data_IF_035395230724
#
_entry.id   IF_035395230724
#
_cell.length_a   1.000
_cell.length_b   1.000
_cell.length_c   1.000
_cell.angle_alpha   90.00
_cell.angle_beta   90.00
_cell.angle_gamma   90.00
#
_symmetry.space_group_name_H-M   'P 1'
#
loop_
_entity.id
_entity.type
_entity.pdbx_description
1 polymer ?
#
# COMPACT_ATOMS: atom_id res chain seq x y z
N UNK A 1 32.23 -3.52 -10.39
CA UNK A 1 32.54 -4.63 -11.48
C UNK A 1 31.56 -4.87 -12.74
N UNK A 2 32.42 -4.95 -13.93
CA UNK A 2 32.24 -5.66 -15.78
C UNK A 2 31.69 -7.05 -14.72
N UNK A 3 29.84 -7.10 -14.88
CA UNK A 3 29.32 -8.68 -14.86
C UNK A 3 29.16 -9.37 -16.13
N UNK A 4 29.55 -10.30 -16.62
CA UNK A 4 29.46 -10.79 -17.99
C UNK A 4 27.98 -11.48 -18.15
N UNK A 5 27.27 -11.16 -18.65
CA UNK A 5 25.55 -11.44 -19.22
C UNK A 5 25.95 -13.20 -18.70
N UNK A 6 25.03 -13.75 -18.09
CA UNK A 6 24.85 -15.48 -17.99
C UNK A 6 24.30 -15.88 -19.16
N UNK A 7 23.85 -15.52 -20.00
CA UNK A 7 23.13 -16.49 -20.90
C UNK A 7 24.34 -15.95 -22.61
N UNK A 8 24.36 -14.81 -23.03
CA UNK A 8 25.07 -14.50 -24.03
C UNK A 8 26.70 -14.61 -23.84
N UNK A 9 27.13 -14.28 -22.48
CA UNK A 9 29.03 -14.18 -22.13
C UNK A 9 28.94 -12.77 -22.84
N UNK A 10 27.73 -11.68 -23.35
CA UNK A 10 27.99 -10.55 -23.31
C UNK A 10 29.28 -9.62 -21.85
N UNK A 11 29.76 -8.42 -22.18
CA UNK A 11 30.53 -7.77 -20.80
C UNK A 11 28.93 -6.80 -20.74
N UNK A 12 28.38 -6.57 -19.66
CA UNK A 12 27.82 -5.93 -18.77
C UNK A 12 28.45 -4.58 -18.45
N UNK A 13 28.66 -3.58 -18.79
CA UNK A 13 29.11 -2.34 -18.45
C UNK A 13 28.18 -1.61 -17.47
N UNK A 14 28.74 -0.63 -16.26
CA UNK A 14 28.84 -0.08 -15.45
C UNK A 14 27.19 0.72 -15.89
N UNK A 15 27.15 0.99 -17.35
CA UNK A 15 25.99 2.18 -17.90
C UNK A 15 24.38 1.52 -18.17
N UNK A 16 25.16 -0.22 -18.72
CA UNK A 16 24.01 -1.12 -19.26
C UNK A 16 23.07 -1.69 -18.14
N UNK A 17 21.66 -1.60 -18.34
CA UNK A 17 20.81 -1.80 -17.51
C UNK A 17 20.84 -3.44 -17.52
N UNK A 18 21.54 -3.90 -16.08
CA UNK A 18 22.03 -4.90 -15.53
C UNK A 18 20.27 -5.38 -14.60
N UNK A 19 19.54 -6.40 -15.40
CA UNK A 19 18.65 -7.43 -15.07
C UNK A 19 19.12 -8.68 -13.51
N UNK A 20 19.09 -8.45 -12.54
CA UNK A 20 19.59 -9.30 -11.81
C UNK A 20 18.27 -10.70 -11.80
N UNK A 21 18.54 -11.61 -12.18
CA UNK A 21 18.12 -13.11 -12.45
C UNK A 21 17.81 -13.71 -10.69
N UNK A 22 16.36 -13.92 -10.91
CA UNK A 22 16.19 -14.05 -8.91
C UNK A 22 16.23 -13.87 -8.41
N UNK A 23 16.49 -12.08 -8.15
CA UNK A 23 17.01 -11.53 -7.35
C UNK A 23 18.45 -11.45 -6.76
N UNK A 24 19.28 -12.14 -7.04
CA UNK A 24 20.41 -12.22 -7.40
C UNK A 24 21.44 -11.01 -7.90
N UNK A 25 21.79 -10.56 -7.35
CA UNK A 25 22.49 -9.20 -8.01
C UNK A 25 24.12 -10.18 -8.82
N UNK A 26 24.79 -11.34 -8.16
CA UNK A 26 25.81 -11.97 -8.99
C UNK A 26 25.44 -12.65 -10.29
N UNK A 27 23.66 -13.04 -10.55
CA UNK A 27 22.94 -13.72 -11.62
C UNK A 27 22.70 -12.54 -12.68
N UNK A 28 23.63 -12.23 -13.19
CA UNK A 28 22.82 -11.17 -13.81
C UNK A 28 22.72 -11.79 -15.50
N UNK A 29 21.82 -11.00 -16.61
CA UNK A 29 21.28 -10.76 -17.41
C UNK A 29 21.36 -9.32 -18.32
N UNK A 30 21.75 -9.49 -19.47
CA UNK A 30 21.62 -8.18 -20.23
C UNK A 30 19.99 -8.34 -20.97
N UNK A 31 19.32 -7.02 -21.21
CA UNK A 31 18.12 -6.38 -21.97
C UNK A 31 17.91 -7.84 -22.43
N UNK A 32 18.86 -7.37 -23.80
CA UNK A 32 18.58 -8.45 -25.14
C UNK A 32 18.07 -9.86 -24.63
N UNK A 33 19.19 -10.39 -23.65
CA UNK A 33 18.67 -11.92 -23.61
C UNK A 33 17.30 -12.10 -22.54
N UNK A 34 17.32 -11.06 -21.77
CA UNK A 34 15.73 -11.21 -20.51
C UNK A 34 14.60 -10.73 -21.54
N UNK A 35 14.68 -10.21 -22.48
CA UNK A 35 13.58 -10.07 -23.46
C UNK A 35 13.40 -11.13 -24.26
N UNK A 36 14.19 -12.34 -24.45
CA UNK A 36 14.03 -13.25 -25.50
C UNK A 36 13.97 -14.62 -24.16
N UNK A 37 13.97 -14.09 -22.63
CA UNK A 37 14.14 -15.45 -21.95
C UNK A 37 12.23 -15.88 -22.17
N UNK A 38 12.18 -16.86 -22.44
CA UNK A 38 10.92 -17.83 -21.99
C UNK A 38 9.68 -17.02 -21.18
N UNK A 39 8.60 -16.39 -22.31
CA UNK A 39 7.20 -16.21 -21.15
C UNK A 39 7.33 -16.01 -19.56
N UNK A 40 7.57 -17.94 -19.88
CA UNK A 40 6.67 -18.70 -17.82
C UNK A 40 7.51 -17.73 -17.29
N UNK A 41 9.04 -17.60 -17.54
CA UNK A 41 9.74 -17.15 -16.25
C UNK A 41 9.28 -15.07 -16.01
N UNK A 42 8.53 -14.77 -16.92
CA UNK A 42 7.61 -13.62 -17.14
C UNK A 42 5.96 -13.86 -16.00
N UNK A 43 6.02 -15.43 -16.48
CA UNK A 43 4.75 -15.76 -15.73
C UNK A 43 4.86 -16.13 -13.74
N UNK A 44 6.70 -16.47 -13.56
CA UNK A 44 6.90 -17.01 -12.51
C UNK A 44 6.72 -15.22 -11.63
N UNK A 45 7.25 -14.39 -12.40
CA UNK A 45 7.08 -13.05 -11.81
C UNK A 45 5.93 -12.45 -11.20
N UNK A 46 5.39 -12.71 -12.58
CA UNK A 46 3.57 -11.67 -13.04
C UNK A 46 2.15 -12.02 -12.43
N UNK A 47 2.64 -13.81 -12.27
CA UNK A 47 1.40 -14.05 -12.51
C UNK A 47 0.56 -15.38 -11.86
N UNK A 48 1.25 -15.81 -10.43
CA UNK A 48 0.85 -16.64 -9.10
C UNK A 48 1.51 -15.96 -7.98
N UNK A 49 0.51 -15.72 -7.11
CA UNK A 49 0.79 -15.28 -5.87
C UNK A 49 1.14 -16.35 -5.18
N UNK A 50 0.25 -17.21 -4.84
CA UNK A 50 0.74 -18.45 -4.39
C UNK A 50 0.52 -20.65 -4.80
N UNK A 51 1.46 -20.51 -5.94
CA UNK A 51 1.40 -21.36 -6.41
C UNK A 51 1.82 -22.69 -5.28
N UNK A 52 0.87 -23.94 -5.59
CA UNK A 52 0.96 -24.89 -4.70
C UNK A 52 1.67 -26.13 -5.31
N UNK A 53 2.47 -26.77 -4.08
CA UNK A 53 3.81 -27.73 -4.64
C UNK A 53 3.81 -28.43 -5.71
N UNK A 54 3.04 -28.63 -6.24
CA UNK A 54 2.25 -29.64 -7.40
C UNK A 54 2.54 -28.71 -8.23
N UNK A 55 1.92 -27.18 -8.64
CA UNK A 55 1.88 -26.34 -9.47
C UNK A 55 3.18 -25.78 -9.50
N UNK A 56 4.26 -25.90 -8.74
CA UNK A 56 5.49 -25.38 -8.66
C UNK A 56 6.40 -26.44 -9.50
N UNK A 57 6.35 -27.83 -8.80
CA UNK A 57 6.91 -29.09 -9.95
C UNK A 57 6.63 -28.76 -11.48
N UNK A 58 5.42 -28.44 -11.43
CA UNK A 58 4.89 -28.46 -13.32
C UNK A 58 5.78 -27.41 -14.12
N UNK A 59 5.56 -25.92 -13.09
CA UNK A 59 6.22 -25.06 -13.21
C UNK A 59 8.10 -24.83 -13.79
N UNK A 60 8.40 -25.89 -12.66
CA UNK A 60 9.83 -25.93 -12.99
C UNK A 60 9.81 -26.85 -14.00
N UNK A 61 9.58 -27.62 -14.43
CA UNK A 61 9.49 -28.92 -15.64
C UNK A 61 9.75 -27.67 -16.62
N UNK A 62 8.11 -27.04 -16.79
CA UNK A 62 7.72 -26.40 -18.33
C UNK A 62 9.23 -25.58 -18.15
N UNK A 63 9.80 -24.59 -17.25
CA UNK A 63 10.93 -23.95 -17.63
C UNK A 63 12.02 -24.09 -17.87
N UNK A 64 12.74 -25.57 -17.31
CA UNK A 64 13.86 -25.75 -17.50
C UNK A 64 13.86 -26.66 -18.94
N UNK A 65 12.31 -27.50 -19.21
CA UNK A 65 12.28 -27.43 -21.44
C UNK A 65 12.79 -26.77 -21.83
N UNK A 66 12.10 -25.00 -21.78
CA UNK A 66 12.24 -23.66 -22.60
C UNK A 66 13.81 -23.10 -21.99
N UNK A 67 14.35 -23.61 -21.42
CA UNK A 67 15.82 -22.92 -21.23
C UNK A 67 16.87 -23.88 -21.86
N UNK A 68 16.19 -25.47 -22.10
CA UNK A 68 16.70 -25.92 -22.54
C UNK A 68 17.27 -25.85 -24.55
N UNK A 69 15.85 -25.52 -24.42
CA UNK A 69 15.18 -25.10 -25.95
C UNK A 69 15.99 -24.07 -26.99
N UNK A 70 16.05 -22.84 -25.68
CA UNK A 70 16.63 -21.47 -25.83
C UNK A 70 17.86 -21.13 -25.98
N UNK A 71 18.59 -22.64 -26.06
CA UNK A 71 20.05 -22.69 -26.12
C UNK A 71 21.14 -22.31 -25.39
N UNK A 72 19.89 -21.85 -23.63
CA UNK A 72 21.05 -21.63 -22.53
C UNK A 72 21.96 -22.28 -21.86
N UNK A 73 23.42 -21.64 -21.31
CA UNK A 73 24.53 -22.28 -20.90
C UNK A 73 23.98 -23.09 -19.86
N UNK A 74 24.54 -24.42 -19.73
CA UNK A 74 23.79 -25.28 -18.47
C UNK A 74 23.98 -24.70 -16.78
N UNK A 75 25.19 -23.88 -16.72
CA UNK A 75 25.54 -23.05 -15.50
C UNK A 75 24.38 -22.06 -15.01
N UNK A 76 23.06 -21.56 -16.12
CA UNK A 76 21.99 -20.90 -16.02
C UNK A 76 20.84 -21.95 -15.87
N UNK A 77 21.14 -23.15 -16.49
CA UNK A 77 20.15 -23.84 -16.37
C UNK A 77 20.33 -24.36 -14.70
N UNK A 78 21.64 -24.70 -14.60
CA UNK A 78 21.24 -24.97 -12.49
C UNK A 78 21.32 -24.18 -11.98
N UNK A 79 21.59 -22.58 -11.99
CA UNK A 79 20.89 -21.44 -11.40
C UNK A 79 19.65 -21.63 -11.05
N UNK A 80 19.27 -21.51 -11.96
CA UNK A 80 17.60 -21.16 -11.84
C UNK A 80 16.83 -22.60 -11.78
N UNK A 81 17.52 -23.82 -11.81
CA UNK A 81 16.87 -24.95 -11.32
C UNK A 81 17.30 -25.25 -9.62
N UNK A 82 18.26 -24.60 -9.06
CA UNK A 82 18.20 -24.90 -7.65
C UNK A 82 17.45 -23.78 -6.87
N UNK A 83 17.22 -22.28 -7.45
CA UNK A 83 16.24 -21.59 -6.68
C UNK A 83 14.62 -22.03 -6.93
N UNK A 84 14.56 -22.66 -8.07
CA UNK A 84 12.84 -23.48 -8.23
C UNK A 84 13.13 -24.66 -6.89
N UNK A 85 14.25 -25.24 -7.01
CA UNK A 85 14.19 -26.35 -5.58
C UNK A 85 14.05 -25.77 -4.40
N UNK A 86 14.55 -24.91 -4.06
CA UNK A 86 14.45 -23.83 -2.60
C UNK A 86 13.40 -23.51 -2.80
N UNK A 87 12.52 -22.71 -3.65
CA UNK A 87 11.45 -22.46 -3.18
C UNK A 87 10.44 -23.56 -3.32
N UNK A 88 10.65 -24.56 -3.59
CA UNK A 88 9.41 -25.68 -4.02
C UNK A 88 10.00 -26.61 -2.18
N UNK A 89 10.77 -26.12 -2.03
CA UNK A 89 11.07 -27.35 -0.67
C UNK A 89 10.46 -26.30 0.69
N UNK A 90 10.50 -25.18 0.58
CA UNK A 90 9.44 -24.34 1.15
C UNK A 90 8.26 -23.97 1.51
N UNK A 91 8.02 -24.43 -0.12
CA UNK A 91 5.89 -24.60 -0.06
C UNK A 91 5.34 -25.44 0.39
N UNK A 92 4.59 -24.98 1.34
CA UNK A 92 3.73 -25.87 2.69
C UNK A 92 2.63 -26.45 1.23
N UNK A 93 2.16 -27.44 2.30
CA UNK A 93 1.42 -28.46 1.67
C UNK A 93 0.27 -27.61 1.99
N UNK A 94 -1.27 -27.16 0.78
CA UNK A 94 -2.11 -26.34 0.30
C UNK A 94 -3.19 -26.91 1.71
N UNK A 95 -3.18 -26.12 2.48
CA UNK A 95 -4.46 -26.61 3.66
C UNK A 95 -6.05 -26.95 2.89
N UNK A 96 -6.32 -27.49 2.85
CA UNK A 96 -7.68 -27.84 2.62
C UNK A 96 -8.22 -27.88 3.53
N UNK A 97 -10.00 -26.95 3.06
CA UNK A 97 -11.08 -27.07 4.18
C UNK A 97 -11.78 -28.40 4.13
N UNK A 98 -12.53 -28.69 4.78
CA UNK A 98 -13.23 -29.88 5.32
C UNK A 98 -14.33 -30.29 3.56
N UNK A 99 -14.50 -29.80 3.23
CA UNK A 99 -15.31 -29.70 1.81
C UNK A 99 -14.18 -29.43 0.76
N UNK A 100 -12.83 -30.02 0.82
CA UNK A 100 -12.11 -30.04 -0.07
C UNK A 100 -11.51 -29.13 -0.87
N UNK A 101 -11.76 -27.93 -0.80
CA UNK A 101 -11.39 -26.58 -1.19
C UNK A 101 -9.83 -26.12 -0.32
N UNK A 102 -9.24 -25.79 -1.62
CA UNK A 102 -7.71 -25.32 -1.45
C UNK A 102 -7.70 -24.23 -0.29
N UNK A 103 -7.11 -23.71 0.54
CA UNK A 103 -6.92 -22.33 1.29
C UNK A 103 -5.87 -21.35 1.16
N UNK A 104 -5.46 -20.33 1.14
CA UNK A 104 -4.50 -19.55 1.22
C UNK A 104 -4.91 -18.73 2.33
N UNK A 105 -3.82 -17.87 3.03
CA UNK A 105 -3.98 -17.07 4.29
C UNK A 105 -3.96 -15.64 3.89
N UNK A 106 -4.69 -15.06 4.06
CA UNK A 106 -4.91 -13.42 4.26
C UNK A 106 -3.82 -13.13 4.65
N UNK A 107 -3.02 -11.79 4.26
CA UNK A 107 -2.06 -11.24 5.50
C UNK A 107 -2.11 -10.36 5.90
N UNK A 108 -3.19 -9.46 5.76
CA UNK A 108 -4.69 -8.95 6.64
C UNK A 108 -4.82 -8.89 7.45
N UNK A 109 -5.46 -10.17 7.18
CA UNK A 109 -6.45 -10.62 8.69
C UNK A 109 -6.26 -11.62 9.04
N UNK A 110 -5.10 -12.29 8.67
CA UNK A 110 -4.42 -14.02 9.25
C UNK A 110 -6.41 -15.17 8.83
N UNK A 111 -6.88 -14.73 8.18
CA UNK A 111 -8.14 -15.58 7.64
C UNK A 111 -7.93 -16.47 6.88
N UNK A 112 -8.17 -17.66 7.08
CA UNK A 112 -8.00 -18.65 5.81
C UNK A 112 -9.14 -18.16 4.41
N UNK A 113 -8.88 -17.96 3.25
CA UNK A 113 -9.51 -17.70 2.73
C UNK A 113 -9.66 -18.85 1.01
N UNK A 114 -10.36 -19.30 0.17
CA UNK A 114 -11.09 -20.22 -0.65
C UNK A 114 -9.48 -19.20 -1.82
N UNK A 115 -8.84 -20.33 -1.94
CA UNK A 115 -7.86 -19.96 -3.13
C UNK A 115 -7.96 -19.31 -4.48
N UNK A 116 -9.12 -19.18 -4.72
CA UNK A 116 -9.93 -18.28 -6.11
C UNK A 116 -10.26 -17.56 -5.51
N UNK A 117 -10.57 -16.49 -4.46
CA UNK A 117 -10.64 -15.55 -4.06
C UNK A 117 -10.00 -14.16 -4.08
N UNK A 118 -10.08 -13.41 -5.35
CA UNK A 118 -9.09 -12.20 -5.57
C UNK A 118 -9.51 -11.23 -4.60
N UNK A 119 -10.06 -10.92 -3.65
CA UNK A 119 -10.05 -9.67 -2.77
C UNK A 119 -10.59 -10.47 -1.22
N UNK A 120 -9.51 -10.48 -0.38
CA UNK A 120 -10.36 -10.70 1.10
C UNK A 120 -11.30 -9.84 1.69
N UNK A 121 -12.26 -10.53 1.52
CA UNK A 121 -13.60 -9.76 2.72
C UNK A 121 -13.57 -9.21 3.97
N UNK A 122 -12.69 -10.22 4.34
CA UNK A 122 -12.16 -9.41 5.93
C UNK A 122 -11.17 -8.72 6.03
N UNK A 123 -10.66 -8.65 5.20
CA UNK A 123 -9.33 -7.62 5.37
C UNK A 123 -8.80 -6.57 3.99
N UNK A 124 -9.87 -6.79 2.75
CA UNK A 124 -9.70 -6.13 1.85
C UNK A 124 -8.42 -5.72 0.88
N UNK A 125 -7.58 -7.65 1.09
CA UNK A 125 -6.42 -7.73 0.75
C UNK A 125 -6.79 -8.11 -0.81
N UNK A 126 -6.11 -7.14 -1.75
CA UNK A 126 -5.99 -8.25 -2.98
C UNK A 126 -5.25 -9.21 -3.42
N UNK A 127 -5.86 -10.07 -4.20
CA UNK A 127 -4.80 -11.58 -4.77
C UNK A 127 -4.14 -11.61 -6.18
N UNK A 128 -4.67 -10.22 -6.67
CA UNK A 128 -4.49 -10.23 -8.35
C UNK A 128 -3.21 -9.40 -8.55
N UNK A 129 -2.87 -8.31 -7.72
CA UNK A 129 -1.45 -7.84 -7.92
C UNK A 129 -0.05 -8.26 -8.19
N UNK A 130 0.71 -8.61 -9.08
CA UNK A 130 1.62 -9.41 -8.93
C UNK A 130 2.84 -8.92 -8.97
N UNK A 131 3.28 -8.46 -7.66
CA UNK A 131 4.46 -7.85 -6.83
C UNK A 131 4.48 -8.28 -5.19
N UNK A 132 5.01 -9.15 -5.10
CA UNK A 132 5.07 -10.16 -3.83
C UNK A 132 5.79 -9.40 -2.71
N UNK A 133 6.95 -8.39 -3.14
CA UNK A 133 7.78 -7.34 -2.69
C UNK A 133 7.07 -6.16 -2.12
N UNK A 134 6.20 -5.53 -3.32
CA UNK A 134 6.19 -3.88 -2.73
C UNK A 134 4.19 -4.91 -1.69
N UNK A 135 3.97 -5.86 -2.31
CA UNK A 135 2.57 -6.24 -1.29
C UNK A 135 2.60 -6.46 0.08
N UNK A 136 3.83 -7.32 0.60
CA UNK A 136 4.84 -7.47 2.05
C UNK A 136 4.72 -5.97 2.33
N UNK A 137 5.43 -5.21 1.97
CA UNK A 137 5.62 -4.07 2.02
C UNK A 137 4.56 -2.91 2.38
N UNK A 138 3.43 -2.99 1.49
CA UNK A 138 2.42 -2.35 1.58
C UNK A 138 1.60 -3.09 2.95
N UNK A 139 1.35 -4.11 2.52
CA UNK A 139 0.59 -4.93 3.96
C UNK A 139 1.43 -4.18 5.38
N UNK A 140 2.45 -4.67 5.81
CA UNK A 140 3.39 -3.77 7.04
C UNK A 140 3.19 -2.03 7.05
N UNK A 141 2.92 -1.68 5.60
CA UNK A 141 2.36 -0.35 6.15
C UNK A 141 1.02 0.32 6.38
N UNK A 142 0.46 -0.72 5.75
CA UNK A 142 -1.26 -0.68 5.82
C UNK A 142 -1.24 -1.26 7.72
N UNK A 143 -1.04 -2.87 7.99
CA UNK A 143 -0.51 -2.99 9.50
C UNK A 143 0.14 -1.97 10.45
N UNK A 144 1.34 -1.33 10.60
CA UNK A 144 1.60 -0.37 11.03
C UNK A 144 1.01 0.92 11.27
N UNK A 145 0.04 1.40 9.84
CA UNK A 145 -1.25 2.32 10.44
C UNK A 145 -1.85 1.94 10.92
N UNK A 146 -2.44 0.61 10.87
CA UNK A 146 -3.62 0.44 11.57
C UNK A 146 -3.31 0.21 13.30
N UNK A 147 -2.16 -0.02 13.45
CA UNK A 147 -1.46 -0.07 14.68
C UNK A 147 -1.22 1.24 15.46
N UNK A 148 -0.97 2.10 14.53
CA UNK A 148 -0.67 3.61 14.60
C UNK A 148 -2.40 4.33 14.91
N UNK A 149 -3.27 4.02 13.97
CA UNK A 149 -4.53 4.33 14.76
C UNK A 149 -4.98 4.05 15.71
N UNK A 150 -4.99 2.87 16.02
CA UNK A 150 -5.36 2.65 17.15
C UNK A 150 -4.88 3.02 18.42
N UNK A 151 -3.73 3.46 18.78
CA UNK A 151 -2.83 4.26 19.40
C UNK A 151 -3.29 5.92 19.41
N UNK A 152 -3.43 6.14 18.37
CA UNK A 152 -4.08 7.64 18.27
C UNK A 152 -4.89 8.46 19.14
N UNK A 153 -4.95 9.60 19.52
CA UNK A 153 -6.19 10.02 20.13
C UNK A 153 -7.27 10.11 19.27
N UNK A 154 -8.67 9.82 20.00
CA UNK A 154 -9.59 10.31 19.39
C UNK A 154 -10.27 11.46 19.92
N UNK A 155 -10.61 12.49 18.75
CA UNK A 155 -10.97 13.77 18.69
C UNK A 155 -12.93 14.05 18.34
N UNK A 156 -13.62 14.55 18.85
CA UNK A 156 -14.87 15.14 18.14
C UNK A 156 -14.63 16.58 18.08
N UNK A 157 -15.24 17.02 17.15
CA UNK A 157 -15.23 18.00 16.48
C UNK A 157 -16.53 19.03 17.01
N UNK A 158 -16.80 20.44 17.03
CA UNK A 158 -17.60 21.20 16.82
C UNK A 158 -17.42 22.64 16.00
N UNK A 159 -17.82 22.95 15.78
CA UNK A 159 -18.20 24.57 14.78
C UNK A 159 -18.97 25.25 15.14
N UNK A 160 -18.97 26.86 15.19
CA UNK A 160 -19.73 27.95 15.53
C UNK A 160 -19.85 28.84 14.49
N UNK A 161 -20.51 29.40 13.80
CA UNK A 161 -20.76 30.86 13.06
C UNK A 161 -21.46 31.69 13.78
N UNK A 162 -20.24 32.98 13.64
CA UNK A 162 -20.47 34.09 14.44
C UNK A 162 -20.57 35.46 13.48
N UNK A 163 -21.91 35.30 13.18
CA UNK A 163 -22.03 36.38 12.41
C UNK A 163 -21.49 37.82 13.24
N UNK A 164 -20.95 38.76 12.50
CA UNK A 164 -20.44 40.27 12.26
C UNK A 164 -21.47 41.07 12.92
N UNK A 165 -20.61 42.07 13.61
CA UNK A 165 -22.17 43.42 13.97
C UNK A 165 -22.42 43.92 12.87
N UNK A 166 -23.45 44.77 12.73
CA UNK A 166 -24.08 45.31 11.73
C UNK A 166 -23.52 46.91 11.15
N UNK A 167 -22.17 47.17 11.96
CA UNK A 167 -21.32 47.95 11.13
C UNK A 167 -19.82 47.40 10.84
N UNK A 168 -20.02 45.72 10.27
CA UNK A 168 -19.42 44.63 10.04
C UNK A 168 -17.81 44.71 10.97
N UNK A 169 -17.96 45.03 11.89
CA UNK A 169 -16.53 44.34 12.96
C UNK A 169 -17.07 43.01 13.85
N UNK A 170 -16.06 42.71 14.36
CA UNK A 170 -16.03 41.04 14.77
C UNK A 170 -16.39 41.29 15.72
N UNK A 171 -18.05 40.39 16.35
CA UNK A 171 -18.18 40.48 17.52
C UNK A 171 -17.59 39.49 18.99
N UNK A 172 -16.82 40.82 19.47
CA UNK A 172 -15.92 40.37 20.31
C UNK A 172 -15.94 39.94 22.01
N UNK A 173 -17.34 40.00 22.12
CA UNK A 173 -17.83 39.42 23.32
C UNK A 173 -18.57 38.32 23.34
N UNK A 174 -19.19 38.12 21.85
CA UNK A 174 -19.71 36.88 21.88
C UNK A 174 -19.22 35.49 21.47
N UNK A 175 -18.01 36.15 21.25
CA UNK A 175 -16.75 35.35 20.57
C UNK A 175 -15.77 34.87 21.90
N UNK A 176 -15.73 35.81 22.62
CA UNK A 176 -15.20 35.28 24.03
C UNK A 176 -15.90 34.68 24.83
N UNK A 177 -17.37 35.07 24.77
CA UNK A 177 -18.15 34.07 25.73
C UNK A 177 -18.93 32.55 25.18
N UNK A 178 -18.41 32.39 23.99
CA UNK A 178 -18.50 31.08 23.11
C UNK A 178 -17.13 30.28 23.55
N UNK A 179 -16.21 30.81 23.11
CA UNK A 179 -14.62 30.19 23.90
C UNK A 179 -14.74 29.71 25.40
N UNK A 180 -15.10 30.50 26.50
CA UNK A 180 -14.89 30.77 26.94
C UNK A 180 -16.12 28.91 28.24
N UNK A 181 -17.60 29.34 27.48
CA UNK A 181 -18.16 28.53 27.60
C UNK A 181 -17.65 26.75 27.25
N UNK A 182 -17.31 26.90 25.89
CA UNK A 182 -16.51 25.79 24.96
C UNK A 182 -15.18 25.47 26.01
N UNK A 183 -14.44 25.96 26.49
CA UNK A 183 -13.16 25.38 27.35
C UNK A 183 -13.67 25.11 28.56
N UNK A 184 -15.10 25.37 28.92
CA UNK A 184 -15.47 24.82 30.34
C UNK A 184 -15.70 23.41 30.29
N UNK A 185 -16.41 23.21 28.93
CA UNK A 185 -16.50 21.97 28.46
C UNK A 185 -15.77 21.23 27.66
N UNK A 186 -14.65 21.56 27.90
CA UNK A 186 -13.16 20.49 27.69
C UNK A 186 -12.68 20.49 26.41
N UNK A 187 -13.69 21.72 25.20
CA UNK A 187 -13.10 22.27 24.30
C UNK A 187 -11.94 22.81 23.56
N UNK A 188 -11.00 22.86 22.79
CA UNK A 188 -10.42 23.52 22.51
C UNK A 188 -10.85 24.42 21.22
N UNK A 189 -10.71 25.45 21.37
CA UNK A 189 -10.24 26.33 19.87
C UNK A 189 -8.95 25.75 19.03
N UNK A 190 -9.22 25.19 17.82
CA UNK A 190 -8.05 25.21 16.81
C UNK A 190 -8.19 26.01 15.83
N UNK A 191 -9.21 26.61 15.06
CA UNK A 191 -9.14 27.78 14.14
C UNK A 191 -9.96 28.45 14.29
N UNK A 192 -10.11 29.82 13.64
CA UNK A 192 -11.17 30.96 13.51
C UNK A 192 -10.48 31.52 12.11
N UNK A 193 -11.62 31.42 10.99
CA UNK A 193 -11.39 32.35 9.93
C UNK A 193 -12.57 33.24 9.92
N UNK A 194 -12.20 34.29 8.52
CA UNK A 194 -13.74 35.02 8.78
C UNK A 194 -14.10 34.65 6.70
N UNK A 195 -15.39 34.49 6.53
CA UNK A 195 -16.33 34.16 5.87
C UNK A 195 -17.39 35.12 5.11
N UNK A 196 -16.54 35.64 3.99
CA UNK A 196 -17.81 37.15 3.17
C UNK A 196 -18.55 36.18 2.73
N UNK A 197 -19.90 36.78 3.18
CA UNK A 197 -21.15 36.13 2.69
C UNK A 197 -21.88 37.16 1.60
N UNK A 198 -21.22 38.25 1.49
CA UNK A 198 -21.83 39.49 0.97
C UNK A 198 -22.07 40.67 1.03
N UNK A 199 -22.87 41.81 0.23
CA UNK A 199 -22.87 43.28 0.57
C UNK A 199 -24.52 43.56 0.93
N UNK A 200 -24.37 44.13 2.30
CA UNK A 200 -25.91 44.67 2.64
C UNK A 200 -25.28 46.40 1.95
N UNK A 201 -26.71 46.42 1.56
CA UNK A 201 -27.18 47.75 1.77
C UNK A 201 -28.23 48.35 2.48
N UNK A 202 -28.12 49.01 3.57
CA UNK A 202 -29.28 49.11 4.13
C UNK A 202 -28.96 50.60 4.64
N UNK A 203 -29.74 51.78 4.76
CA UNK A 203 -29.51 52.75 5.18
C UNK A 203 -28.24 53.51 4.50
N UNK A 204 -27.74 53.46 3.61
CA UNK A 204 -26.79 53.82 2.85
C UNK A 204 -25.13 53.76 3.79
N UNK A 205 -25.08 52.40 4.24
CA UNK A 205 -24.17 52.22 5.17
C UNK A 205 -23.59 51.26 4.32
N UNK A 206 -22.52 51.02 3.49
CA UNK A 206 -21.99 49.77 2.91
C UNK A 206 -21.12 48.76 3.41
N UNK A 207 -21.95 48.09 4.30
CA UNK A 207 -20.64 47.00 5.34
C UNK A 207 -20.79 45.25 4.47
N UNK A 208 -19.63 44.95 4.69
CA UNK A 208 -19.45 43.77 3.87
C UNK A 208 -19.95 43.05 4.95
N UNK A 209 -21.45 42.35 4.92
CA UNK A 209 -21.62 41.24 5.29
C UNK A 209 -20.60 40.14 5.63
N UNK A 210 -19.99 39.37 6.78
CA UNK A 210 -18.57 38.29 7.02
C UNK A 210 -19.71 37.59 8.00
N UNK A 211 -18.75 36.42 8.29
CA UNK A 211 -19.42 35.94 9.66
C UNK A 211 -18.05 34.92 9.67
N UNK A 212 -17.55 34.95 11.57
CA UNK A 212 -16.59 34.56 12.15
C UNK A 212 -16.95 32.32 12.21
N UNK A 213 -16.00 31.74 11.72
CA UNK A 213 -16.24 30.60 11.60
C UNK A 213 -14.82 30.36 12.54
N UNK A 214 -15.90 29.31 13.56
CA UNK A 214 -14.42 28.75 15.20
C UNK A 214 -14.86 27.42 14.48
N UNK A 215 -13.95 26.50 15.13
CA UNK A 215 -13.88 25.04 14.67
C UNK A 215 -13.30 24.78 15.83
N UNK A 216 -13.75 23.86 17.01
CA UNK A 216 -12.93 23.38 18.07
C UNK A 216 -13.15 21.75 18.01
N UNK A 217 -12.35 21.46 18.85
CA UNK A 217 -11.73 20.12 19.49
C UNK A 217 -11.38 19.82 20.90
N UNK A 218 -12.15 18.33 21.13
CA UNK A 218 -12.56 17.78 22.52
C UNK A 218 -11.72 16.29 21.56
N UNK A 219 -10.84 15.77 23.15
CA UNK A 219 -10.64 14.67 22.88
C UNK A 219 -11.39 14.05 24.02
N UNK A 220 -11.64 12.70 22.84
CA UNK A 220 -12.53 11.82 23.97
C UNK A 220 -11.43 10.35 24.71
N UNK A 221 -10.49 9.81 24.04
CA UNK A 221 -9.80 9.24 24.37
C UNK A 221 -8.55 9.87 23.89
N UNK A 222 -7.20 9.59 25.07
CA UNK A 222 -6.42 10.29 24.83
C UNK A 222 -5.16 8.94 24.56
N UNK A 223 -4.42 9.51 24.37
CA UNK A 223 -3.31 7.91 23.71
C UNK A 223 -2.99 7.33 24.53
N UNK A 224 -3.03 6.18 24.08
CA UNK A 224 -2.67 5.23 25.68
C UNK A 224 -1.14 4.85 25.72
N UNK A 225 -0.37 5.77 26.06
CA UNK A 225 0.92 5.68 26.64
C UNK A 225 1.53 4.41 26.71
#
# INVERSE_FOLDING_TARGET
MAKNCLCCGKNIGLLTVRIPLLENEDLVICSDCFEKMPSVLNDLYQKRIHPTKSELLTIKEGIIEQLNLGCYNKDVINVVTKYLDNKISKAKDPEVSEEGAILKKCPICNKNVNYDVEVCSGGGYSFSSGYEFVNNEIANIYNQRMEQYKRNPFYEYDYIVVPNKSDGSTDKEKIEKIICNHAMQGWRLITMYSNEIGKNAIAGVNATMCEDIMVFERCIKSESR
#
